data_IF_909012071031
#
_entry.id   IF_909012071031
#
_cell.length_a   1.000
_cell.length_b   1.000
_cell.length_c   1.000
_cell.angle_alpha   90.00
_cell.angle_beta   90.00
_cell.angle_gamma   90.00
#
_symmetry.space_group_name_H-M   'P 1'
#
loop_
_entity.id
_entity.type
_entity.pdbx_description
1 polymer ?
#
# COMPACT_ATOMS: atom_id res chain seq x y z
N UNK A 1 15.56 -14.32 16.75
CA UNK A 1 14.53 -13.96 15.62
C UNK A 1 14.71 -13.94 14.68
N UNK A 2 14.69 -14.67 14.01
CA UNK A 2 15.07 -14.77 12.11
C UNK A 2 14.52 -13.21 11.30
N UNK A 3 15.37 -12.08 11.23
CA UNK A 3 15.30 -11.13 10.51
C UNK A 3 14.82 -11.42 8.79
N UNK A 4 13.29 -12.17 8.52
CA UNK A 4 13.20 -12.44 6.87
C UNK A 4 13.12 -11.00 6.56
N UNK A 5 13.99 -10.94 6.07
CA UNK A 5 14.03 -9.12 4.88
C UNK A 5 13.31 -9.59 3.98
N UNK A 6 12.67 -8.98 3.07
CA UNK A 6 11.80 -9.36 2.14
C UNK A 6 11.99 -8.51 0.78
N UNK A 7 12.33 -9.17 -0.68
CA UNK A 7 12.47 -7.69 -1.80
C UNK A 7 11.87 -6.90 -1.26
N UNK A 8 12.17 -5.43 -1.90
CA UNK A 8 11.36 -4.64 -2.20
C UNK A 8 9.98 -4.55 -3.27
N UNK A 9 10.10 -5.60 -3.49
CA UNK A 9 8.96 -5.64 -4.69
C UNK A 9 7.91 -6.49 -4.11
N UNK A 10 8.21 -6.87 -3.05
CA UNK A 10 7.02 -7.59 -2.44
C UNK A 10 6.19 -6.96 -1.08
N UNK A 11 6.98 -5.91 -0.79
CA UNK A 11 6.92 -4.52 -0.30
C UNK A 11 6.05 -3.82 -1.12
N UNK A 12 6.12 -3.44 -2.36
CA UNK A 12 5.23 -2.50 -2.90
C UNK A 12 4.17 -3.34 -3.62
N UNK A 13 4.31 -4.73 -3.89
CA UNK A 13 2.81 -5.66 -4.16
C UNK A 13 1.94 -5.74 -2.86
N UNK A 14 2.33 -5.60 -1.73
CA UNK A 14 1.29 -5.76 -0.82
C UNK A 14 1.13 -3.93 -0.21
N UNK A 15 1.96 -2.96 -0.91
CA UNK A 15 1.27 -1.53 -0.98
C UNK A 15 0.19 -1.64 -1.96
N UNK A 16 0.00 -2.44 -3.29
CA UNK A 16 -0.72 -1.90 -4.24
C UNK A 16 -2.39 -3.01 -3.83
N UNK A 17 -2.20 -3.72 -3.27
CA UNK A 17 -3.27 -4.37 -2.39
C UNK A 17 -4.21 -3.67 -1.43
N UNK A 18 -3.47 -2.39 -0.37
CA UNK A 18 -4.28 -1.80 0.34
C UNK A 18 -3.83 -2.41 1.47
N UNK A 19 -2.65 -3.65 1.76
CA UNK A 19 -1.76 -3.94 2.84
C UNK A 19 -1.42 -3.21 4.06
N UNK A 20 -0.75 -1.98 3.18
CA UNK A 20 0.44 -1.06 4.35
C UNK A 20 -0.47 0.00 5.42
N UNK A 21 -0.07 0.00 6.45
CA UNK A 21 -0.92 1.10 7.07
C UNK A 21 0.10 2.54 7.06
N UNK A 22 1.46 2.03 7.28
CA UNK A 22 2.88 2.76 7.42
C UNK A 22 3.81 2.51 6.88
N UNK A 23 4.69 3.10 6.17
CA UNK A 23 5.66 3.14 5.53
C UNK A 23 7.40 4.28 6.07
N UNK A 24 8.09 3.46 6.20
CA UNK A 24 9.39 4.49 6.43
C UNK A 24 10.31 3.92 5.95
N UNK A 25 11.37 4.95 6.04
CA UNK A 25 13.01 4.67 5.69
C UNK A 25 13.64 4.11 6.92
N UNK A 26 14.58 3.03 7.21
CA UNK A 26 15.63 2.81 8.21
C UNK A 26 16.75 2.60 7.81
N UNK A 27 17.63 3.58 8.45
CA UNK A 27 19.42 3.17 7.93
C UNK A 27 19.88 2.00 8.00
N UNK A 28 21.03 1.44 7.38
CA UNK A 28 21.60 0.12 7.51
C UNK A 28 22.53 0.77 8.20
N UNK A 29 23.69 -0.73 8.43
CA UNK A 29 25.08 -0.72 9.36
C UNK A 29 25.55 -0.07 7.91
N UNK A 30 25.30 -0.32 6.48
CA UNK A 30 26.04 -0.07 5.62
C UNK A 30 25.71 1.61 5.29
N UNK A 31 26.79 2.45 4.58
CA UNK A 31 26.68 3.70 4.65
C UNK A 31 26.06 3.91 3.10
N UNK A 32 25.29 4.89 2.87
CA UNK A 32 24.48 5.21 1.91
C UNK A 32 23.32 3.83 1.45
N UNK A 33 23.12 3.20 2.31
CA UNK A 33 22.08 2.02 1.91
C UNK A 33 20.85 2.32 3.24
N UNK A 34 19.61 2.02 2.84
CA UNK A 34 18.35 2.11 3.74
C UNK A 34 17.69 0.81 3.26
N UNK A 35 16.91 0.05 4.55
CA UNK A 35 15.82 -0.71 4.21
C UNK A 35 14.56 0.20 4.24
N UNK A 36 13.37 -0.64 3.53
CA UNK A 36 12.00 0.21 3.49
C UNK A 36 11.27 -0.71 4.64
N UNK A 37 10.86 -0.17 5.56
CA UNK A 37 9.93 -0.84 6.89
C UNK A 37 8.80 -0.55 6.52
N UNK A 38 8.00 -1.41 6.50
CA UNK A 38 6.20 -1.41 6.18
C UNK A 38 5.32 -2.10 7.48
N UNK A 39 4.05 -1.06 8.16
CA UNK A 39 3.81 -1.66 8.87
C UNK A 39 2.32 -2.31 8.56
N UNK A 40 1.70 -3.16 8.27
CA UNK A 40 0.66 -3.61 8.06
C UNK A 40 -0.35 -3.66 8.52
N UNK A 41 -2.04 -3.91 7.64
CA UNK A 41 -3.33 -3.42 8.79
C UNK A 41 -3.25 -4.35 10.12
N UNK A 42 -2.43 -5.85 9.98
CA UNK A 42 -2.94 -6.37 11.00
C UNK A 42 -1.78 -6.61 12.22
N UNK A 43 -0.63 -5.24 12.02
CA UNK A 43 0.16 -4.88 13.19
C UNK A 43 1.73 -5.84 12.53
N UNK A 44 1.58 -6.80 11.97
CA UNK A 44 2.86 -7.11 11.16
C UNK A 44 3.69 -6.22 10.40
N UNK A 45 5.14 -6.20 10.78
CA UNK A 45 6.27 -5.45 10.33
C UNK A 45 7.05 -6.06 9.18
N UNK A 46 6.81 -5.72 8.06
CA UNK A 46 8.17 -6.36 7.27
C UNK A 46 9.14 -5.16 6.79
N UNK A 47 10.16 -5.70 6.65
CA UNK A 47 11.66 -4.86 6.32
C UNK A 47 12.13 -5.54 5.31
N UNK A 48 12.55 -3.97 4.19
CA UNK A 48 13.06 -4.90 3.15
C UNK A 48 14.89 -5.50 3.21
N UNK A 49 15.40 -5.90 2.44
CA UNK A 49 16.47 -5.96 2.33
C UNK A 49 17.27 -4.96 2.13
N UNK A 50 18.43 -4.17 2.69
CA UNK A 50 19.24 -3.22 2.85
C UNK A 50 19.84 -2.85 0.88
N UNK A 51 18.96 -1.71 0.63
CA UNK A 51 19.62 -0.95 -0.89
C UNK A 51 19.56 0.44 -1.12
N UNK A 52 20.04 0.52 -1.95
CA UNK A 52 20.84 1.97 -2.20
C UNK A 52 19.97 3.03 -1.95
N UNK A 53 20.31 4.30 -0.91
CA UNK A 53 19.27 5.28 -0.11
C UNK A 53 18.79 5.84 -2.01
N UNK A 54 18.90 6.15 -2.75
CA UNK A 54 18.17 6.72 -3.76
C UNK A 54 17.34 5.82 -4.19
N UNK A 55 17.52 4.86 -4.49
CA UNK A 55 16.72 3.69 -4.80
C UNK A 55 15.39 3.77 -3.96
N UNK A 56 16.05 3.15 -2.28
CA UNK A 56 14.46 3.21 -1.48
C UNK A 56 13.80 4.27 -1.56
N UNK A 57 14.74 5.83 -1.66
CA UNK A 57 13.37 6.89 -1.42
C UNK A 57 12.61 7.18 -2.69
N UNK A 58 12.85 6.40 -3.92
CA UNK A 58 12.24 6.38 -4.76
C UNK A 58 10.72 5.31 -4.75
N UNK A 59 11.06 4.10 -4.30
CA UNK A 59 10.49 2.91 -4.09
C UNK A 59 9.52 3.80 -2.66
N UNK A 60 9.81 4.07 -1.63
CA UNK A 60 9.11 4.68 -0.72
C UNK A 60 8.23 6.17 -1.14
N UNK A 61 8.15 6.58 -2.53
CA UNK A 61 7.29 7.46 -2.90
C UNK A 61 6.18 6.51 -3.85
N UNK A 62 6.65 5.37 -4.78
CA UNK A 62 5.96 4.90 -5.31
C UNK A 62 5.40 4.02 -4.31
N UNK A 63 5.39 3.33 -3.11
CA UNK A 63 4.38 3.08 -2.41
C UNK A 63 3.74 3.42 -1.66
N UNK A 64 3.70 5.41 -1.38
CA UNK A 64 3.15 5.73 -0.85
C UNK A 64 1.79 6.05 -1.84
N UNK A 65 2.17 6.17 -2.91
CA UNK A 65 1.06 6.25 -4.01
C UNK A 65 0.29 5.31 -4.57
N UNK A 66 0.86 4.21 -4.15
CA UNK A 66 -0.49 2.90 -4.27
C UNK A 66 -0.92 3.00 -2.61
N UNK A 67 -0.54 3.15 -1.58
CA UNK A 67 -0.81 3.47 -0.99
C UNK A 67 -2.44 4.52 -0.40
N UNK A 68 -2.10 5.93 -1.38
CA UNK A 68 -3.16 6.50 -1.87
C UNK A 68 -4.18 5.96 -2.47
N UNK A 69 -4.11 5.79 -3.60
CA UNK A 69 -4.38 5.12 -4.83
C UNK A 69 -5.84 3.87 -4.04
N UNK A 70 -5.18 2.48 -3.62
CA UNK A 70 -5.77 1.87 -2.85
C UNK A 70 -6.91 2.14 -1.82
N UNK A 71 -6.37 3.54 -1.08
CA UNK A 71 -7.50 3.90 -0.13
C UNK A 71 -8.67 5.15 -1.11
N UNK A 72 -8.29 5.50 -2.33
CA UNK A 72 -8.83 6.13 -3.11
C UNK A 72 -10.26 5.11 -3.75
N UNK A 73 -9.37 3.92 -4.34
CA UNK A 73 -10.22 2.78 -4.94
C UNK A 73 -11.07 2.07 -3.34
N UNK A 74 -11.11 2.28 -2.24
CA UNK A 74 -12.12 1.48 -1.02
C UNK A 74 -13.06 2.85 -1.28
N UNK A 75 -12.89 4.06 -1.25
CA UNK A 75 -13.57 5.54 -0.69
C UNK A 75 -14.62 5.11 -1.94
N UNK A 76 -14.06 5.41 -3.14
CA UNK A 76 -14.81 5.70 -4.38
C UNK A 76 -15.48 4.55 -5.11
N UNK A 77 -15.36 3.13 -4.47
CA UNK A 77 -15.87 1.99 -4.65
C UNK A 77 -17.02 2.04 -3.61
N UNK A 78 -16.92 2.32 -2.54
CA UNK A 78 -18.41 2.61 -1.92
C UNK A 78 -19.26 3.81 -2.28
N UNK A 79 -19.11 4.64 -3.09
CA UNK A 79 -19.77 5.62 -3.71
C UNK A 79 -20.95 5.00 -4.61
N UNK A 80 -20.21 3.61 -5.09
CA UNK A 80 -21.44 3.32 -6.41
C UNK A 80 -22.52 2.59 -5.64
N UNK A 81 -22.91 2.82 -4.37
CA UNK A 81 -24.05 1.76 -3.86
C UNK A 81 -25.10 2.91 -3.57
N UNK A 82 -25.24 4.26 -4.43
CA UNK A 82 -26.26 4.93 -4.24
C UNK A 82 -26.89 5.56 -5.20
N UNK A 83 -27.15 4.59 -6.13
CA UNK A 83 -27.17 5.14 -7.96
C UNK A 83 -29.04 3.92 -7.78
N UNK A 84 -29.15 3.18 -7.73
CA UNK A 84 -29.62 2.14 -8.40
C UNK A 84 -31.46 2.96 -7.07
N UNK A 85 -31.93 4.08 -8.24
CA UNK A 85 -33.33 4.67 -7.81
C UNK A 85 -33.85 3.27 -8.90
N UNK A 86 -34.68 2.88 -8.49
CA UNK A 86 -35.81 1.51 -9.26
C UNK A 86 -36.70 2.51 -10.24
N UNK A 87 -36.20 1.88 -11.37
CA UNK A 87 -37.70 2.65 -12.55
C UNK A 87 -37.98 1.13 -12.73
N UNK A 88 -39.12 1.04 -11.62
CA UNK A 88 -40.21 0.01 -11.34
C UNK A 88 -41.31 0.42 -11.83
N UNK A 89 -41.54 0.42 -13.17
CA UNK A 89 -43.23 0.05 -13.37
C UNK A 89 -44.40 0.91 -12.92
N UNK A 90 -45.01 1.74 -13.83
CA UNK A 90 -46.29 1.84 -13.67
C UNK A 90 -46.96 1.65 -15.05
N UNK A 91 -47.95 1.16 -15.39
CA UNK A 91 -48.61 0.66 -16.03
C UNK A 91 -50.14 1.70 -16.25
N UNK A 92 -49.76 2.16 -17.05
CA UNK A 92 -51.46 3.09 -17.11
C UNK A 92 -51.85 2.23 -17.84
N UNK A 93 -53.25 1.99 -17.55
CA UNK A 93 -54.56 1.97 -18.96
C UNK A 93 -55.21 2.85 -19.83
#
# INVERSE_FOLDING_TARGET
MSSDDVPPFYIEGVAAIGGIVKVELEECSVPERQKIVAILRDGKVLKSVCIDARGAKRLLAIIREYMRLSRQLVFEGEGIKSGQKDATNTPKT
#
